data_IF_794187244480
#
_entry.id   IF_794187244480
#
_cell.length_a   1.000
_cell.length_b   1.000
_cell.length_c   1.000
_cell.angle_alpha   90.00
_cell.angle_beta   90.00
_cell.angle_gamma   90.00
#
_symmetry.space_group_name_H-M   'P 1'
#
loop_
_entity.id
_entity.type
_entity.pdbx_description
1 polymer ?
#
# COMPACT_ATOMS: atom_id res chain seq x y z
N UNK A 1 9.08 -36.71 -22.02
CA UNK A 1 8.71 -36.00 -20.95
C UNK A 1 8.99 -34.37 -20.84
N UNK A 2 8.11 -33.87 -21.11
CA UNK A 2 8.22 -32.22 -21.82
C UNK A 2 8.07 -31.73 -20.29
N UNK A 3 8.92 -31.11 -20.11
CA UNK A 3 9.14 -29.95 -18.81
C UNK A 3 8.37 -28.51 -19.02
N UNK A 4 7.03 -28.51 -19.18
CA UNK A 4 6.75 -27.39 -19.49
C UNK A 4 7.78 -25.84 -18.62
N UNK A 5 8.01 -24.98 -19.05
CA UNK A 5 8.52 -24.09 -18.07
C UNK A 5 7.51 -23.20 -18.41
N UNK A 6 6.71 -23.21 -17.25
CA UNK A 6 5.96 -21.71 -16.63
C UNK A 6 6.92 -20.62 -16.67
N UNK A 7 7.07 -20.18 -18.31
CA UNK A 7 7.22 -18.52 -17.53
C UNK A 7 6.43 -17.90 -17.22
N UNK A 8 7.45 -17.60 -16.03
CA UNK A 8 6.55 -16.77 -14.85
C UNK A 8 5.84 -15.46 -15.55
N UNK A 9 4.16 -15.49 -15.24
CA UNK A 9 3.25 -14.98 -15.79
C UNK A 9 3.11 -13.96 -15.32
N UNK A 10 4.00 -13.37 -14.34
CA UNK A 10 3.79 -12.15 -13.88
C UNK A 10 4.34 -10.68 -14.88
N UNK A 11 3.58 -9.91 -14.64
CA UNK A 11 3.86 -8.61 -15.53
C UNK A 11 5.36 -7.90 -14.76
N UNK A 12 6.20 -7.64 -15.33
CA UNK A 12 7.27 -6.64 -14.50
C UNK A 12 7.40 -5.63 -15.22
N UNK A 13 7.40 -4.47 -14.15
CA UNK A 13 7.64 -2.59 -14.32
C UNK A 13 8.72 -2.53 -15.78
N UNK A 14 7.89 -2.10 -17.23
CA UNK A 14 8.92 -2.02 -17.98
C UNK A 14 10.18 -1.16 -18.06
N UNK A 15 9.35 0.44 -17.14
CA UNK A 15 10.38 1.27 -16.55
C UNK A 15 10.65 1.54 -15.05
N UNK A 16 11.37 2.10 -14.64
CA UNK A 16 11.68 2.85 -13.09
C UNK A 16 10.50 3.77 -12.71
N UNK A 17 10.57 5.16 -13.95
CA UNK A 17 8.95 5.86 -13.55
C UNK A 17 7.71 5.01 -13.87
N UNK A 18 7.81 4.42 -14.45
CA UNK A 18 5.80 3.54 -14.58
C UNK A 18 5.77 2.64 -13.38
N UNK A 19 6.98 2.50 -12.55
CA UNK A 19 7.09 2.09 -11.28
C UNK A 19 7.06 2.93 -10.18
N UNK A 20 7.39 4.23 -10.09
CA UNK A 20 7.35 5.20 -9.43
C UNK A 20 5.94 5.90 -9.33
N UNK A 21 5.70 6.45 -10.22
CA UNK A 21 4.37 6.90 -10.63
C UNK A 21 3.12 5.90 -10.36
N UNK A 22 2.95 4.73 -10.73
CA UNK A 22 2.23 3.61 -9.98
C UNK A 22 1.69 3.78 -8.90
N UNK A 23 3.23 3.92 -8.17
CA UNK A 23 3.50 3.63 -6.45
C UNK A 23 2.94 5.44 -6.13
N UNK A 24 3.32 6.22 -6.72
CA UNK A 24 2.68 7.51 -6.54
C UNK A 24 1.33 8.04 -6.47
N UNK A 25 0.81 7.42 -7.43
CA UNK A 25 -0.88 6.88 -7.60
C UNK A 25 -1.40 6.41 -6.80
N UNK A 26 -0.81 5.23 -6.13
CA UNK A 26 -1.66 4.65 -5.63
C UNK A 26 -1.13 5.41 -4.11
N UNK A 27 -0.90 6.14 -3.85
CA UNK A 27 -0.47 6.93 -2.43
C UNK A 27 -1.56 8.38 -2.72
N UNK A 28 -1.36 9.39 -3.76
CA UNK A 28 -2.09 10.28 -3.82
C UNK A 28 -3.62 9.68 -4.35
N UNK A 29 -4.47 10.01 -3.35
CA UNK A 29 -5.77 10.02 -3.29
C UNK A 29 -6.79 10.92 -3.00
N UNK A 30 -8.21 10.67 -3.07
CA UNK A 30 -9.23 11.96 -2.54
C UNK A 30 -8.49 11.83 -1.42
N UNK A 31 -8.61 10.93 -0.37
CA UNK A 31 -8.29 10.91 1.21
C UNK A 31 -7.67 12.24 1.21
N UNK A 32 -6.46 12.97 0.41
CA UNK A 32 -5.47 13.84 0.71
C UNK A 32 -6.41 15.36 0.22
N UNK A 33 -7.59 14.85 -0.92
CA UNK A 33 -8.74 16.42 -1.06
C UNK A 33 -9.41 16.63 0.01
N UNK A 34 -10.47 15.47 0.35
CA UNK A 34 -10.87 16.05 1.44
C UNK A 34 -10.94 15.94 3.09
N UNK A 35 -10.10 14.81 3.42
CA UNK A 35 -10.02 13.72 4.91
C UNK A 35 -9.17 14.75 5.63
N UNK A 36 -8.31 15.25 4.66
CA UNK A 36 -6.73 15.81 5.13
C UNK A 36 -7.13 17.40 5.59
N UNK A 37 -7.83 18.25 4.66
CA UNK A 37 -8.22 19.91 5.04
C UNK A 37 -9.04 19.59 6.33
N UNK A 38 -10.08 18.38 6.07
CA UNK A 38 -10.84 18.85 7.17
C UNK A 38 -10.69 18.12 8.20
N UNK A 39 -9.51 17.59 8.71
CA UNK A 39 -9.04 16.40 9.78
C UNK A 39 -7.80 17.83 10.42
N UNK A 40 -7.19 18.75 9.38
CA UNK A 40 -6.41 19.79 9.42
C UNK A 40 -6.91 20.84 10.10
N UNK A 41 -8.07 21.21 9.99
CA UNK A 41 -8.87 22.01 10.10
C UNK A 41 -9.57 21.87 11.83
N UNK A 42 -10.02 20.58 12.31
CA UNK A 42 -10.70 20.86 13.52
C UNK A 42 -9.47 20.32 14.23
N UNK A 43 -8.18 19.98 13.98
CA UNK A 43 -7.38 19.42 15.08
C UNK A 43 -6.10 20.72 15.16
N UNK A 44 -6.36 22.15 15.08
CA UNK A 44 -5.17 22.75 15.32
C UNK A 44 -4.66 23.30 14.18
N UNK A 45 -5.13 23.14 13.18
CA UNK A 45 -4.52 23.60 12.11
C UNK A 45 -2.80 23.18 12.12
N UNK A 46 -2.35 24.42 11.42
CA UNK A 46 -0.84 24.22 11.40
C UNK A 46 -0.27 23.38 12.22
N UNK A 47 -0.59 23.07 13.28
CA UNK A 47 0.52 22.38 14.21
C UNK A 47 0.24 21.01 13.94
N UNK A 48 -0.84 20.54 13.69
CA UNK A 48 -1.02 19.18 13.59
C UNK A 48 -0.52 18.93 12.40
N UNK A 49 -0.40 19.81 11.11
CA UNK A 49 0.79 19.73 10.35
C UNK A 49 1.98 19.24 10.11
N UNK A 50 2.16 19.74 11.32
CA UNK A 50 4.05 19.35 11.60
C UNK A 50 4.27 18.54 12.62
N UNK A 51 3.65 18.03 13.32
CA UNK A 51 3.28 16.49 14.15
C UNK A 51 3.09 15.62 13.02
N UNK A 52 2.27 15.71 11.69
CA UNK A 52 1.84 14.72 10.89
C UNK A 52 2.92 14.49 10.14
N UNK A 53 3.58 15.90 9.65
CA UNK A 53 4.99 15.21 8.87
C UNK A 53 5.93 14.48 9.60
N UNK A 54 6.24 15.09 10.62
CA UNK A 54 6.79 14.22 11.72
C UNK A 54 6.72 13.04 12.02
N UNK A 55 5.47 12.24 12.30
CA UNK A 55 5.38 11.02 12.13
C UNK A 55 5.07 10.36 10.98
N UNK A 56 4.77 10.62 9.84
CA UNK A 56 4.50 10.31 8.45
C UNK A 56 6.80 10.06 7.98
N UNK A 57 7.71 11.24 8.48
CA UNK A 57 8.84 10.46 7.98
C UNK A 57 9.14 9.35 9.44
N UNK A 58 8.86 9.43 10.30
CA UNK A 58 9.10 8.90 11.67
C UNK A 58 8.95 7.21 11.42
N UNK A 59 7.51 7.13 10.87
CA UNK A 59 6.59 6.11 11.02
C UNK A 59 6.34 5.00 9.46
N UNK A 60 6.10 6.35 8.80
CA UNK A 60 5.00 6.10 7.59
C UNK A 60 6.63 5.36 6.55
N UNK A 61 7.46 6.08 6.28
CA UNK A 61 8.23 6.02 5.46
C UNK A 61 9.68 5.02 6.02
N UNK A 62 9.84 4.58 7.42
CA UNK A 62 10.29 3.01 7.50
C UNK A 62 8.84 1.75 7.05
N UNK A 63 7.70 2.12 7.58
CA UNK A 63 6.89 0.96 7.26
C UNK A 63 6.72 0.83 5.53
N UNK A 64 6.67 1.93 4.79
CA UNK A 64 6.62 1.89 3.30
C UNK A 64 7.46 1.29 2.92
N UNK A 65 9.48 1.57 3.65
CA UNK A 65 10.38 1.25 3.06
C UNK A 65 10.63 -0.51 3.20
N UNK A 66 9.81 -0.84 4.49
CA UNK A 66 9.87 -2.48 4.95
C UNK A 66 8.83 -3.18 4.55
N UNK A 67 7.41 -2.78 3.42
CA UNK A 67 6.65 -3.35 2.86
C UNK A 67 7.48 -3.27 1.34
N UNK A 68 8.33 -2.35 0.87
CA UNK A 68 8.89 -2.58 -0.25
C UNK A 68 9.86 -3.46 -0.49
N UNK A 69 10.60 -3.57 0.15
CA UNK A 69 11.99 -4.79 0.89
C UNK A 69 11.36 -5.92 0.76
N UNK A 70 9.99 -6.18 1.67
CA UNK A 70 9.45 -7.97 1.58
C UNK A 70 9.05 -7.89 -0.12
N UNK A 71 8.16 -6.92 -0.48
CA UNK A 71 7.06 -7.17 -1.78
C UNK A 71 8.80 -7.58 -2.74
N UNK A 72 10.22 -6.79 -2.53
CA UNK A 72 11.03 -6.91 -3.75
C UNK A 72 12.01 -8.16 -3.72
N UNK A 73 11.73 -8.65 -2.47
CA UNK A 73 13.24 -10.30 -2.16
C UNK A 73 12.03 -11.14 -2.43
N UNK A 74 10.37 -11.06 -2.07
CA UNK A 74 9.87 -12.43 -2.43
C UNK A 74 9.20 -12.40 -3.88
N UNK A 75 8.75 -11.07 -4.68
CA UNK A 75 8.24 -11.18 -5.57
C UNK A 75 6.31 -11.49 -6.00
N UNK A 76 5.96 -11.86 -4.63
CA UNK A 76 4.61 -12.74 -3.96
C UNK A 76 3.57 -11.24 -3.68
N UNK A 77 2.47 -11.76 -3.90
CA UNK A 77 1.31 -11.21 -3.23
C UNK A 77 1.37 -11.27 -1.55
N UNK A 78 0.88 -10.04 -0.82
CA UNK A 78 1.48 -9.76 0.61
C UNK A 78 1.05 -11.06 1.26
N UNK A 79 -0.13 -12.13 1.23
CA UNK A 79 -0.27 -13.59 1.56
C UNK A 79 1.07 -14.27 1.31
N UNK A 80 1.78 -14.62 -0.10
CA UNK A 80 2.60 -14.92 -0.76
C UNK A 80 3.91 -14.84 0.27
N UNK A 81 3.71 -13.59 -0.05
CA UNK A 81 5.10 -13.47 0.50
C UNK A 81 5.38 -13.68 2.26
N UNK A 82 5.24 -13.26 2.93
CA UNK A 82 4.57 -13.47 4.60
C UNK A 82 4.71 -15.14 4.88
N UNK A 83 4.13 -16.18 3.64
CA UNK A 83 4.05 -17.18 3.23
C UNK A 83 6.00 -17.91 3.09
N UNK A 84 6.17 -17.46 2.41
CA UNK A 84 7.67 -17.33 1.85
C UNK A 84 8.92 -17.27 2.69
N UNK A 85 8.40 -16.48 3.38
CA UNK A 85 9.52 -15.40 4.06
C UNK A 85 9.62 -16.60 5.77
N UNK A 86 8.57 -16.81 6.33
CA UNK A 86 8.53 -17.56 7.25
C UNK A 86 6.89 -18.88 7.01
N UNK A 87 7.13 -20.02 6.53
CA UNK A 87 5.61 -20.56 6.86
C UNK A 87 5.57 -21.00 8.07
N UNK A 88 4.58 -21.37 8.36
CA UNK A 88 3.36 -21.37 9.40
C UNK A 88 3.82 -20.77 10.88
N UNK A 89 4.26 -19.26 10.46
CA UNK A 89 3.84 -18.46 11.23
C UNK A 89 2.63 -17.35 11.19
N UNK A 90 2.52 -16.88 12.45
CA UNK A 90 1.10 -15.95 12.67
C UNK A 90 1.49 -14.64 11.96
N UNK A 91 2.83 -14.40 11.17
CA UNK A 91 2.82 -13.15 10.44
C UNK A 91 2.09 -13.54 9.50
N UNK A 92 1.69 -14.56 8.29
CA UNK A 92 0.76 -14.52 7.33
C UNK A 92 -1.10 -14.56 7.92
N UNK A 93 -1.10 -14.03 9.10
CA UNK A 93 -2.43 -13.19 9.37
C UNK A 93 -1.76 -11.65 8.55
N UNK A 94 -1.06 -11.12 9.20
CA UNK A 94 -0.74 -9.98 8.57
C UNK A 94 -1.28 -9.63 7.08
N UNK A 95 -0.60 -10.53 6.28
CA UNK A 95 -0.89 -10.38 5.41
C UNK A 95 -2.68 -10.81 4.46
N UNK A 96 -3.00 -11.68 5.43
CA UNK A 96 -4.34 -11.45 5.40
C UNK A 96 -5.53 -10.26 5.87
N UNK A 97 -4.79 -9.86 6.78
CA UNK A 97 -5.27 -8.34 7.73
C UNK A 97 -5.25 -7.08 6.64
N UNK A 98 -4.10 -7.01 5.62
CA UNK A 98 -3.46 -6.29 4.97
C UNK A 98 -4.77 -6.30 3.67
N UNK A 99 -5.17 -7.37 3.02
CA UNK A 99 -5.82 -7.58 2.02
C UNK A 99 -7.40 -7.35 2.27
N UNK A 100 -7.82 -7.71 3.87
CA UNK A 100 -8.89 -7.19 4.21
C UNK A 100 -9.34 -6.32 4.27
N UNK A 101 -8.14 -5.42 4.97
CA UNK A 101 -8.09 -3.82 4.84
C UNK A 101 -8.11 -3.29 3.58
N UNK A 102 -7.58 -3.64 2.62
CA UNK A 102 -7.60 -3.19 1.31
C UNK A 102 -9.15 -3.31 0.48
N UNK A 103 -9.62 -3.95 1.01
CA UNK A 103 -11.33 -4.62 0.66
C UNK A 103 -12.04 -3.72 1.31
N UNK A 104 -12.47 -3.26 1.99
CA UNK A 104 -13.40 -1.94 3.32
C UNK A 104 -12.59 -1.06 3.01
N UNK A 105 -11.37 -0.54 2.56
CA UNK A 105 -11.17 0.99 1.96
C UNK A 105 -11.30 0.90 0.55
N UNK A 106 -11.43 0.41 -0.20
CA UNK A 106 -11.81 0.08 -1.70
C UNK A 106 -13.41 0.16 -1.77
N UNK A 107 -14.05 -0.36 -0.69
CA UNK A 107 -15.76 -0.26 -0.44
C UNK A 107 -16.47 1.07 -0.19
N UNK A 108 -15.35 1.68 0.82
CA UNK A 108 -16.20 2.97 1.38
C UNK A 108 -15.52 3.81 0.17
N UNK A 109 -14.23 3.89 -0.80
CA UNK A 109 -13.49 4.81 -1.49
C UNK A 109 -14.60 4.53 -2.41
N UNK A 110 -15.31 3.53 -3.13
CA UNK A 110 -15.96 3.69 -4.42
C UNK A 110 -16.99 4.51 -4.41
N UNK A 111 -17.60 3.98 -3.12
CA UNK A 111 -19.14 5.06 -2.45
C UNK A 111 -18.77 6.83 -2.87
N UNK A 112 -17.51 6.75 -2.28
CA UNK A 112 -16.99 8.11 -2.14
C UNK A 112 -16.97 9.01 -3.36
N UNK A 113 -16.12 8.26 -4.62
CA UNK A 113 -15.79 8.61 -5.54
C UNK A 113 -17.03 8.48 -6.63
N UNK A 114 -18.04 7.34 -6.09
CA UNK A 114 -19.45 7.42 -6.97
C UNK A 114 -19.64 8.76 -6.69
N UNK A 115 -19.86 9.71 -5.62
CA UNK A 115 -20.26 11.14 -5.36
C UNK A 115 -19.21 12.22 -6.44
N UNK A 116 -18.32 11.67 -7.27
CA UNK A 116 -17.77 12.31 -8.01
C UNK A 116 -17.64 12.40 -8.86
N UNK A 117 -18.34 11.10 -9.52
CA UNK A 117 -18.72 10.98 -10.93
C UNK A 117 -20.34 11.97 -11.56
#
# INVERSE_FOLDING_TARGET
>A
MIKDNHKNSRGLWNTRLGFVLAASGSAVGLGNIWKFPYIVGQNGGGAFVLIYILCTIAVGLPIMLAEFTIGRKTNLNPVGAFQSLKPETHWIKIGYMGVLAGFFILSFYAVVGGWTL
#
